data_IF_150289820008
#
_entry.id   IF_150289820008
#
_cell.length_a   1.000
_cell.length_b   1.000
_cell.length_c   1.000
_cell.angle_alpha   90.00
_cell.angle_beta   90.00
_cell.angle_gamma   90.00
#
_symmetry.space_group_name_H-M   'P 1'
#
loop_
_entity.id
_entity.type
_entity.pdbx_description
1 polymer ?
#
# COMPACT_ATOMS: atom_id res chain seq x y z
N UNK A 1 31.81 7.54 63.04
CA UNK A 1 32.78 9.39 62.28
C UNK A 1 33.79 9.02 61.64
N UNK A 2 33.87 9.44 60.74
CA UNK A 2 35.07 9.03 59.39
C UNK A 2 36.29 7.81 59.55
N UNK A 3 37.08 8.00 58.81
CA UNK A 3 37.40 8.79 57.36
C UNK A 3 38.49 7.63 56.41
N UNK A 4 38.67 7.09 56.12
CA UNK A 4 40.23 6.84 54.92
C UNK A 4 39.92 6.52 53.54
N UNK A 5 40.39 7.88 52.79
CA UNK A 5 41.44 7.81 52.26
C UNK A 5 41.46 7.30 50.53
N UNK A 6 42.03 7.72 49.70
CA UNK A 6 42.60 7.89 48.36
C UNK A 6 41.77 8.68 47.14
N UNK A 7 42.07 9.82 46.35
CA UNK A 7 43.26 9.87 45.48
C UNK A 7 42.13 10.09 44.36
N UNK A 8 42.25 10.93 43.35
CA UNK A 8 42.96 11.33 42.14
C UNK A 8 42.24 12.55 41.46
N UNK A 9 43.41 13.73 40.72
CA UNK A 9 42.98 14.37 39.41
C UNK A 9 41.79 15.39 39.12
N UNK A 10 42.25 16.73 39.96
CA UNK A 10 41.82 17.67 39.20
C UNK A 10 42.25 17.92 37.74
N UNK A 11 42.22 18.28 36.77
CA UNK A 11 42.33 18.50 35.10
C UNK A 11 43.35 20.19 35.50
N UNK A 12 45.03 19.93 35.21
CA UNK A 12 45.31 21.27 34.69
C UNK A 12 44.72 21.50 33.84
N UNK A 13 44.48 22.96 33.07
CA UNK A 13 44.18 23.51 32.04
C UNK A 13 45.56 24.52 31.26
N UNK A 14 46.14 23.60 30.42
CA UNK A 14 47.18 24.57 29.76
C UNK A 14 47.27 26.42 29.59
N UNK A 15 48.38 26.66 30.71
CA UNK A 15 48.61 28.48 30.56
C UNK A 15 48.63 28.70 28.96
N UNK A 16 47.93 29.63 28.36
CA UNK A 16 48.31 30.24 26.73
C UNK A 16 49.11 31.15 27.30
N UNK A 17 50.45 31.17 26.70
CA UNK A 17 51.35 32.04 26.39
C UNK A 17 51.28 32.84 25.10
N UNK A 18 51.15 33.85 25.03
CA UNK A 18 50.97 35.00 23.23
C UNK A 18 52.21 35.39 23.27
N UNK A 19 53.14 34.99 21.99
CA UNK A 19 54.14 35.34 21.65
C UNK A 19 54.32 36.44 20.12
N UNK A 20 53.93 37.66 20.19
CA UNK A 20 53.86 38.62 19.51
C UNK A 20 54.57 38.59 17.90
N UNK A 21 55.76 37.82 17.97
CA UNK A 21 56.23 37.87 16.68
C UNK A 21 56.05 36.13 15.99
N UNK A 22 55.33 35.40 16.43
CA UNK A 22 55.43 34.51 15.38
C UNK A 22 53.41 34.06 15.12
N UNK A 23 52.67 35.38 15.52
CA UNK A 23 51.47 35.30 15.33
C UNK A 23 50.50 33.70 16.51
N UNK A 24 49.69 34.10 16.37
CA UNK A 24 48.57 33.13 16.93
C UNK A 24 48.04 32.08 15.74
N UNK A 25 49.16 31.34 16.08
CA UNK A 25 48.80 29.62 15.20
C UNK A 25 47.55 29.08 16.12
N UNK A 26 46.71 29.46 15.38
CA UNK A 26 45.20 28.94 15.69
C UNK A 26 45.04 27.25 15.39
N UNK A 27 44.78 26.39 15.84
CA UNK A 27 44.26 25.03 14.75
C UNK A 27 42.96 25.28 14.13
N UNK A 28 42.24 26.05 14.41
CA UNK A 28 40.54 26.18 14.19
C UNK A 28 40.38 26.74 13.10
N UNK A 29 41.44 26.67 12.25
CA UNK A 29 41.17 27.14 10.98
C UNK A 29 41.85 26.23 9.41
N UNK A 30 42.07 25.08 9.74
CA UNK A 30 41.96 24.07 8.66
C UNK A 30 40.47 24.45 8.05
N UNK A 31 40.70 24.87 7.06
CA UNK A 31 38.89 24.98 5.87
C UNK A 31 39.90 23.34 5.18
N UNK A 32 39.30 22.40 5.88
CA UNK A 32 39.19 21.54 4.83
C UNK A 32 37.98 21.73 4.25
N UNK A 33 37.70 21.55 2.78
CA UNK A 33 36.51 21.52 1.98
C UNK A 33 35.96 20.88 2.85
N UNK A 34 35.01 21.89 3.18
CA UNK A 34 33.64 20.68 3.32
C UNK A 34 33.27 20.11 2.43
N UNK A 35 33.27 18.47 2.20
CA UNK A 35 32.56 17.84 1.42
C UNK A 35 31.10 18.60 0.62
N UNK A 36 31.01 18.69 0.03
CA UNK A 36 29.86 19.00 -0.66
C UNK A 36 28.74 18.44 -0.51
N UNK A 37 27.43 18.89 0.01
CA UNK A 37 26.38 18.02 0.94
C UNK A 37 26.29 17.22 -0.25
N UNK A 38 26.39 15.76 0.28
CA UNK A 38 26.39 14.35 -0.70
C UNK A 38 24.64 14.94 -1.05
N UNK A 39 25.12 14.98 -2.73
CA UNK A 39 24.00 15.23 -3.60
C UNK A 39 23.17 14.08 -4.49
N UNK A 40 23.23 13.40 -3.12
CA UNK A 40 22.43 11.97 -3.41
C UNK A 40 20.88 12.04 -3.38
N UNK A 41 20.10 11.89 -4.41
CA UNK A 41 18.70 12.52 -4.56
C UNK A 41 18.04 11.81 -3.64
N UNK A 42 17.45 12.18 -2.20
CA UNK A 42 16.84 11.80 -1.18
C UNK A 42 15.41 11.87 -1.10
N UNK A 43 14.91 10.93 -1.28
CA UNK A 43 13.39 10.76 -1.36
C UNK A 43 12.76 10.93 0.15
N UNK A 44 11.54 11.88 -0.10
CA UNK A 44 11.07 12.45 0.53
C UNK A 44 9.46 12.20 1.01
N UNK A 45 8.97 11.50 1.60
CA UNK A 45 8.04 10.94 2.65
C UNK A 45 6.67 12.22 2.64
N UNK A 46 5.99 12.16 1.64
CA UNK A 46 4.77 12.97 2.28
C UNK A 46 3.76 12.44 2.73
N UNK A 47 3.26 12.86 3.70
CA UNK A 47 1.69 11.76 4.61
C UNK A 47 0.60 12.74 4.26
N UNK A 48 -0.14 12.21 3.66
CA UNK A 48 -1.16 12.78 3.45
C UNK A 48 -2.25 12.63 4.24
N UNK A 49 -3.06 13.20 5.25
CA UNK A 49 -4.53 13.06 5.75
C UNK A 49 -5.87 13.57 5.19
N UNK A 50 -6.43 12.91 4.99
CA UNK A 50 -8.10 13.72 4.47
C UNK A 50 -9.17 13.83 5.79
N UNK A 51 -10.08 14.45 5.41
CA UNK A 51 -11.51 13.86 6.17
C UNK A 51 -12.13 12.96 5.67
N UNK A 52 -13.40 12.51 5.70
CA UNK A 52 -14.30 11.64 4.72
C UNK A 52 -14.87 12.46 4.01
N UNK A 53 -15.25 11.96 2.67
CA UNK A 53 -15.59 12.89 2.23
C UNK A 53 -14.77 13.71 1.15
N UNK A 54 -13.58 14.21 1.40
CA UNK A 54 -12.60 15.16 0.98
C UNK A 54 -11.61 14.53 -0.08
N UNK A 55 -10.98 15.54 -0.72
CA UNK A 55 -10.54 14.81 -1.62
C UNK A 55 -8.70 14.39 -1.09
N UNK A 56 -7.77 14.14 -1.77
CA UNK A 56 -6.54 14.49 -1.12
C UNK A 56 -6.03 16.11 -1.58
N UNK A 57 -6.56 16.20 -3.13
CA UNK A 57 -6.05 17.94 -3.90
C UNK A 57 -5.26 17.73 -4.58
N UNK A 58 -4.65 16.18 -5.28
CA UNK A 58 -4.01 16.23 -6.30
C UNK A 58 -4.24 15.44 -7.42
N UNK A 59 -3.86 15.79 -8.69
CA UNK A 59 -3.66 14.85 -9.87
C UNK A 59 -2.53 13.90 -9.53
N UNK A 60 -2.85 12.62 -10.61
CA UNK A 60 -1.76 11.48 -11.00
C UNK A 60 -1.87 11.66 -12.45
N UNK A 61 -0.70 11.95 -12.79
CA UNK A 61 -0.64 11.62 -14.51
C UNK A 61 0.85 10.50 -14.83
N UNK A 62 0.49 10.15 -15.46
CA UNK A 62 1.35 8.96 -16.10
C UNK A 62 2.45 9.89 -17.24
N UNK A 63 3.78 9.80 -17.06
CA UNK A 63 4.66 9.82 -17.81
C UNK A 63 5.20 9.40 -18.87
N UNK A 64 4.70 9.20 -20.02
CA UNK A 64 4.53 7.89 -21.39
C UNK A 64 6.28 7.84 -21.47
N UNK A 65 6.95 8.85 -21.57
CA UNK A 65 8.40 9.38 -22.18
C UNK A 65 9.46 8.58 -21.27
N UNK A 66 9.08 8.67 -19.55
CA UNK A 66 10.15 8.47 -18.30
C UNK A 66 9.24 7.40 -18.03
N UNK A 67 8.23 6.70 -17.63
CA UNK A 67 7.59 5.41 -17.03
C UNK A 67 7.12 5.65 -15.95
N UNK A 68 7.06 7.08 -15.49
CA UNK A 68 6.99 7.55 -14.26
C UNK A 68 5.85 8.32 -13.87
N UNK A 69 5.26 8.29 -12.29
CA UNK A 69 4.04 8.86 -11.96
C UNK A 69 4.04 10.44 -11.57
N UNK A 70 3.71 11.44 -12.15
CA UNK A 70 3.94 12.81 -11.59
C UNK A 70 2.65 13.43 -11.44
N UNK A 71 2.70 14.15 -10.05
CA UNK A 71 2.09 14.78 -9.24
C UNK A 71 2.00 16.22 -10.11
N UNK A 72 0.37 16.55 -10.35
CA UNK A 72 0.42 17.91 -10.85
C UNK A 72 -1.25 18.69 -9.90
N UNK A 73 -1.19 19.67 -10.03
CA UNK A 73 -2.11 20.73 -9.66
C UNK A 73 -2.53 20.29 -8.35
N UNK A 74 -1.67 20.68 -7.49
CA UNK A 74 -1.51 20.51 -6.01
C UNK A 74 -2.83 21.56 -5.53
N UNK A 75 -3.86 21.26 -5.09
CA UNK A 75 -4.94 22.49 -4.85
C UNK A 75 -4.46 23.05 -3.56
N UNK A 76 -4.50 24.58 -3.29
CA UNK A 76 -3.84 25.57 -2.14
C UNK A 76 -5.16 24.50 -0.66
N UNK A 77 -4.28 24.70 0.07
CA UNK A 77 -4.71 24.33 1.63
C UNK A 77 -5.42 22.98 1.66
N UNK A 78 -5.20 22.11 0.66
CA UNK A 78 -5.38 20.88 0.71
C UNK A 78 -4.37 19.47 1.53
N UNK A 79 -4.50 18.81 1.69
CA UNK A 79 -4.22 17.43 2.38
C UNK A 79 -2.60 17.37 1.52
N UNK A 80 -2.55 17.18 0.35
CA UNK A 80 -1.49 17.47 -0.62
C UNK A 80 -0.34 18.73 -0.18
N UNK A 81 -0.90 19.90 -0.18
CA UNK A 81 0.03 20.88 -0.29
C UNK A 81 0.56 20.74 1.06
N UNK A 82 -0.07 20.90 2.54
CA UNK A 82 0.16 20.30 3.68
C UNK A 82 1.10 18.90 3.80
N UNK A 83 1.09 18.39 3.01
CA UNK A 83 2.09 17.13 3.63
C UNK A 83 3.73 17.64 2.63
N UNK A 84 3.69 18.54 2.57
CA UNK A 84 4.98 19.29 1.52
C UNK A 84 4.57 18.53 0.24
N UNK A 85 3.92 18.20 -0.84
CA UNK A 85 3.35 17.95 -1.71
C UNK A 85 3.76 18.90 -2.90
N UNK A 86 4.57 18.60 -4.10
CA UNK A 86 4.11 19.77 -4.76
C UNK A 86 3.95 19.27 -6.49
N UNK A 87 3.69 20.08 -7.19
CA UNK A 87 3.65 19.84 -8.53
C UNK A 87 5.08 19.39 -9.52
N UNK A 88 5.49 18.71 -10.21
CA UNK A 88 6.23 18.07 -11.10
C UNK A 88 6.94 17.03 -9.59
N UNK A 89 6.56 17.08 -8.21
CA UNK A 89 6.94 15.33 -8.19
C UNK A 89 6.85 14.42 -8.29
N UNK A 90 7.41 13.30 -8.40
CA UNK A 90 7.35 11.86 -8.73
C UNK A 90 7.57 10.97 -7.91
N UNK A 91 6.63 10.27 -8.09
CA UNK A 91 6.28 9.20 -7.21
C UNK A 91 7.03 7.80 -7.47
N UNK A 92 7.66 7.61 -6.32
CA UNK A 92 8.69 6.37 -5.98
C UNK A 92 7.44 5.18 -5.76
N UNK A 93 6.82 5.39 -4.28
CA UNK A 93 6.06 4.57 -3.28
C UNK A 93 4.88 5.17 -3.44
N UNK A 94 3.67 4.26 -3.40
CA UNK A 94 2.03 4.48 -2.49
C UNK A 94 2.40 3.39 -1.33
N UNK A 95 2.25 3.98 -0.20
CA UNK A 95 1.55 2.68 1.14
C UNK A 95 2.63 1.94 1.33
N UNK A 96 3.81 2.07 1.10
CA UNK A 96 5.26 1.36 1.04
C UNK A 96 5.24 0.37 0.26
N UNK A 97 4.89 0.67 -1.36
CA UNK A 97 5.14 -0.21 -2.46
C UNK A 97 5.74 0.74 -3.46
N UNK A 98 6.41 -0.03 -3.88
CA UNK A 98 7.02 0.52 -4.91
C UNK A 98 6.32 1.01 -6.40
N UNK A 99 5.84 1.86 -7.40
CA UNK A 99 5.32 2.05 -8.29
C UNK A 99 5.25 2.00 -9.52
N UNK A 100 6.39 2.40 -9.93
CA UNK A 100 7.33 3.02 -11.15
C UNK A 100 7.11 2.06 -12.22
N UNK A 101 6.73 0.24 -12.18
CA UNK A 101 6.16 -0.47 -13.39
C UNK A 101 4.63 -1.19 -13.45
N UNK A 102 4.01 -0.36 -12.11
CA UNK A 102 2.69 -0.80 -11.82
C UNK A 102 1.74 -0.04 -12.92
N UNK A 103 0.70 -0.42 -13.50
CA UNK A 103 -0.17 0.07 -14.42
C UNK A 103 -0.61 1.57 -14.01
N UNK A 104 -1.13 2.14 -14.41
CA UNK A 104 -1.88 3.32 -13.80
C UNK A 104 -3.20 3.59 -13.26
N UNK A 105 -4.08 2.48 -13.65
CA UNK A 105 -4.98 2.28 -13.40
C UNK A 105 -5.24 1.59 -11.55
N UNK A 106 -4.15 0.58 -11.60
CA UNK A 106 -3.92 -0.21 -10.79
C UNK A 106 -3.13 0.86 -9.47
N UNK A 107 -2.32 1.81 -9.72
CA UNK A 107 -1.92 2.89 -8.66
C UNK A 107 -3.18 3.83 -8.42
N UNK A 108 -3.48 4.42 -9.43
CA UNK A 108 -5.14 5.26 -8.75
C UNK A 108 -5.68 4.26 -7.73
N UNK A 109 -6.27 2.89 -8.32
CA UNK A 109 -7.05 2.34 -7.35
C UNK A 109 -6.29 2.07 -6.01
N UNK A 110 -5.07 1.89 -5.92
CA UNK A 110 -4.15 1.77 -4.70
C UNK A 110 -4.10 3.09 -3.82
N UNK A 111 -4.36 4.21 -4.24
CA UNK A 111 -4.49 5.69 -4.04
C UNK A 111 -6.09 5.39 -3.19
N UNK A 112 -7.19 5.56 -4.42
CA UNK A 112 -8.30 5.67 -3.93
C UNK A 112 -8.99 4.51 -2.86
N UNK A 113 -8.13 3.64 -2.55
CA UNK A 113 -8.90 2.19 -1.63
C UNK A 113 -7.67 2.70 -0.03
N UNK A 114 -7.22 3.54 -0.29
CA UNK A 114 -6.16 3.77 0.77
C UNK A 114 -6.70 4.43 2.22
N UNK A 115 -8.10 4.67 1.59
CA UNK A 115 -8.85 5.49 3.16
C UNK A 115 -8.66 6.94 3.33
N UNK A 116 -8.28 7.21 4.40
CA UNK A 116 -8.20 8.56 5.16
C UNK A 116 -6.75 9.00 5.21
N UNK A 117 -5.65 7.48 4.99
CA UNK A 117 -4.12 8.27 4.89
C UNK A 117 -3.72 7.93 3.87
N UNK A 118 -2.68 8.06 3.25
CA UNK A 118 -1.98 7.95 2.24
C UNK A 118 -0.71 8.40 2.07
N UNK A 119 0.14 8.06 2.41
CA UNK A 119 1.48 7.74 2.21
C UNK A 119 1.95 7.94 0.64
N UNK A 120 3.12 9.02 0.30
CA UNK A 120 3.89 8.52 -0.99
C UNK A 120 5.04 9.14 -1.00
N UNK A 121 6.05 8.54 -1.52
CA UNK A 121 7.76 8.52 -1.46
C UNK A 121 7.84 9.49 -3.22
N UNK A 122 8.26 10.06 -2.66
CA UNK A 122 8.45 11.19 -4.02
C UNK A 122 9.94 11.95 -3.83
N UNK A 123 10.04 11.83 -5.26
CA UNK A 123 11.51 12.70 -5.56
C UNK A 123 11.39 14.02 -6.38
N UNK A 124 11.95 15.28 -6.59
CA UNK A 124 11.71 16.20 -6.97
C UNK A 124 12.17 15.57 -8.46
N UNK A 125 10.96 16.93 -9.43
CA UNK A 125 11.46 16.30 -10.99
C UNK A 125 13.10 16.43 -11.42
N UNK A 126 13.88 17.63 -11.15
CA UNK A 126 14.95 17.42 -11.66
C UNK A 126 15.72 16.33 -10.81
N UNK A 127 16.00 15.87 -9.30
CA UNK A 127 16.65 14.74 -9.12
C UNK A 127 16.15 13.43 -9.26
N UNK A 128 14.78 12.93 -9.94
CA UNK A 128 14.22 12.30 -10.53
C UNK A 128 14.97 12.16 -11.92
N UNK A 129 15.01 12.77 -13.09
CA UNK A 129 15.84 13.20 -13.89
C UNK A 129 17.05 12.92 -14.40
N UNK A 130 18.03 13.78 -12.75
CA UNK A 130 19.10 13.39 -12.74
C UNK A 130 19.28 12.04 -12.76
N UNK A 131 18.47 11.16 -11.35
CA UNK A 131 18.61 9.96 -11.04
C UNK A 131 18.94 9.17 -12.32
N UNK A 132 17.68 9.07 -13.10
CA UNK A 132 17.77 8.36 -14.15
C UNK A 132 18.75 8.42 -15.58
N UNK A 133 19.25 9.58 -15.52
CA UNK A 133 20.18 10.32 -16.48
C UNK A 133 21.76 9.51 -15.74
N UNK A 134 22.25 9.08 -14.42
CA UNK A 134 23.04 8.69 -14.05
C UNK A 134 22.65 7.13 -13.77
N UNK A 135 21.87 6.69 -13.89
CA UNK A 135 21.30 5.13 -14.24
C UNK A 135 21.25 4.45 -12.72
N UNK A 136 20.46 5.64 -12.38
CA UNK A 136 20.69 5.25 -10.09
C UNK A 136 19.78 4.43 -10.38
N UNK A 137 19.81 2.89 -9.27
CA UNK A 137 18.39 2.22 -9.47
C UNK A 137 17.49 2.70 -8.40
N UNK A 138 16.58 3.84 -8.97
CA UNK A 138 15.03 4.43 -8.02
C UNK A 138 14.39 2.94 -6.98
N UNK A 139 14.37 1.83 -7.38
CA UNK A 139 14.11 0.89 -6.44
C UNK A 139 14.94 0.42 -5.13
N UNK A 140 16.11 0.58 -5.08
CA UNK A 140 17.43 0.35 -4.21
C UNK A 140 17.51 2.08 -3.49
N UNK A 141 17.33 3.13 -3.97
CA UNK A 141 17.02 4.64 -3.41
C UNK A 141 15.93 4.55 -2.26
N UNK A 142 14.33 4.02 -3.20
CA UNK A 142 13.73 4.03 -2.18
C UNK A 142 13.87 3.21 -0.94
N UNK A 143 14.37 2.02 -1.20
CA UNK A 143 14.64 1.01 0.05
C UNK A 143 15.73 1.80 1.05
N UNK A 144 16.51 2.18 0.56
CA UNK A 144 17.56 2.89 1.16
C UNK A 144 17.28 4.35 2.22
N UNK A 145 15.91 4.66 1.78
CA UNK A 145 15.06 6.03 2.79
C UNK A 145 14.13 5.15 3.96
N UNK A 146 14.43 3.69 3.83
CA UNK A 146 14.04 2.80 4.97
C UNK A 146 14.72 2.45 6.27
N UNK A 147 16.49 2.56 6.09
CA UNK A 147 17.60 1.75 6.66
C UNK A 147 17.43 0.58 6.56
N UNK A 148 18.37 -0.44 7.09
CA UNK A 148 18.77 -1.47 6.71
C UNK A 148 17.48 -2.07 7.94
N UNK A 149 17.88 -3.46 7.78
CA UNK A 149 16.69 -4.32 7.69
C UNK A 149 15.01 -4.29 7.81
N UNK A 150 15.05 -2.96 7.42
CA UNK A 150 12.98 -2.76 7.75
C UNK A 150 11.99 -3.76 6.84
N UNK A 151 11.08 -3.77 7.74
CA UNK A 151 10.16 -4.85 7.46
C UNK A 151 8.69 -4.09 7.30
N UNK A 152 7.48 -4.37 6.71
CA UNK A 152 6.17 -3.97 6.70
C UNK A 152 5.82 -4.55 7.94
N UNK A 153 4.87 -4.17 8.36
CA UNK A 153 3.93 -4.51 9.37
C UNK A 153 3.33 -5.86 8.71
N UNK A 154 2.97 -6.24 9.46
CA UNK A 154 1.85 -7.76 9.19
C UNK A 154 0.47 -7.65 9.82
N UNK A 155 -0.95 -7.67 8.43
CA UNK A 155 -1.71 -7.78 9.03
C UNK A 155 -2.66 -9.27 8.99
N UNK A 156 -2.46 -10.23 10.03
CA UNK A 156 -2.32 -11.00 10.21
C UNK A 156 -4.00 -11.53 10.86
N UNK A 157 -4.65 -12.75 9.61
CA UNK A 157 -5.66 -13.12 9.90
C UNK A 157 -5.53 -14.58 10.57
N UNK A 158 -6.21 -14.85 12.30
CA UNK A 158 -6.05 -15.62 12.93
C UNK A 158 -7.26 -16.49 13.11
N UNK A 159 -7.17 -18.16 12.26
CA UNK A 159 -8.52 -18.61 12.76
C UNK A 159 -8.49 -19.20 13.88
N UNK A 160 -9.11 -19.86 15.10
CA UNK A 160 -8.99 -20.39 15.42
C UNK A 160 -9.15 -21.92 15.41
N UNK A 161 -7.94 -22.34 15.81
CA UNK A 161 -8.04 -24.07 16.21
C UNK A 161 -8.86 -24.67 17.08
N UNK A 162 -9.61 -25.99 17.02
CA UNK A 162 -10.53 -26.71 18.08
C UNK A 162 -9.57 -27.17 19.33
N UNK A 163 -8.21 -27.14 19.08
CA UNK A 163 -6.77 -27.60 20.13
C UNK A 163 -6.42 -26.73 20.38
N UNK A 164 -5.86 -25.55 19.77
CA UNK A 164 -4.77 -24.92 20.03
C UNK A 164 -4.91 -23.52 20.24
N UNK A 165 -6.43 -23.41 20.23
CA UNK A 165 -7.25 -21.82 19.88
C UNK A 165 -6.37 -21.34 18.93
N UNK A 166 -6.22 -19.70 19.34
CA UNK A 166 -5.23 -18.90 18.62
C UNK A 166 -3.91 -19.05 18.10
N UNK A 167 -3.22 -20.21 19.20
CA UNK A 167 -1.88 -20.28 19.08
C UNK A 167 -1.37 -19.40 19.41
N UNK A 168 -1.75 -17.47 20.16
CA UNK A 168 -1.27 -16.23 20.44
C UNK A 168 -1.15 -16.11 21.83
N UNK A 169 -0.08 -15.84 22.06
CA UNK A 169 0.10 -15.48 23.91
C UNK A 169 0.45 -13.77 23.73
N UNK A 170 -0.49 -12.73 24.54
CA UNK A 170 -0.17 -11.35 24.50
C UNK A 170 0.27 -11.00 25.92
N UNK A 171 1.49 -10.25 25.87
CA UNK A 171 2.06 -10.24 26.94
C UNK A 171 2.70 -8.48 27.07
N UNK A 172 1.92 -8.25 28.22
CA UNK A 172 2.34 -6.37 28.87
C UNK A 172 3.49 -6.38 28.87
N UNK A 173 4.22 -5.09 28.17
CA UNK A 173 5.61 -4.88 28.21
C UNK A 173 5.26 -3.86 29.86
N UNK A 174 6.31 -4.46 30.55
CA UNK A 174 6.33 -3.96 31.73
C UNK A 174 6.80 -2.72 31.80
N UNK A 175 6.41 -1.70 32.48
CA UNK A 175 6.18 -0.29 32.73
C UNK A 175 5.65 0.69 31.75
N UNK A 176 5.28 0.12 30.64
CA UNK A 176 4.46 1.04 29.18
C UNK A 176 3.08 0.76 29.47
N UNK A 177 2.20 1.33 29.66
CA UNK A 177 0.69 1.01 29.16
C UNK A 177 0.07 0.95 27.84
N UNK A 178 -0.36 0.13 27.27
CA UNK A 178 -0.72 0.45 25.72
C UNK A 178 0.08 -0.67 25.00
N UNK A 179 1.11 -0.86 25.65
CA UNK A 179 2.50 -1.82 24.60
C UNK A 179 2.02 -3.39 25.14
N UNK A 180 2.47 -4.35 24.19
CA UNK A 180 1.82 -5.18 24.02
C UNK A 180 2.81 -6.30 23.02
N UNK A 181 3.77 -7.11 23.66
CA UNK A 181 4.26 -8.27 22.57
C UNK A 181 3.54 -9.48 22.52
N UNK A 182 3.87 -9.86 21.87
CA UNK A 182 3.03 -11.37 20.94
C UNK A 182 4.19 -12.46 21.09
N UNK A 183 3.82 -13.48 21.92
CA UNK A 183 4.97 -14.77 22.20
C UNK A 183 3.30 -15.91 21.03
N UNK A 184 4.05 -16.97 19.77
CA UNK A 184 3.30 -17.40 19.39
C UNK A 184 3.93 -19.01 19.68
N UNK A 185 2.92 -20.04 19.47
CA UNK A 185 2.98 -21.60 19.62
C UNK A 185 3.95 -21.72 18.40
N UNK A 186 4.70 -23.13 18.48
CA UNK A 186 5.41 -23.46 17.45
C UNK A 186 4.40 -24.14 16.73
N UNK A 187 4.34 -24.11 15.17
CA UNK A 187 3.08 -24.54 14.03
C UNK A 187 1.76 -24.55 14.57
N UNK A 188 1.84 -23.28 15.13
CA UNK A 188 0.29 -23.02 15.41
C UNK A 188 -0.42 -22.01 14.77
N UNK A 189 -1.63 -21.60 14.97
CA UNK A 189 -2.10 -21.10 14.43
C UNK A 189 -1.92 -19.42 13.75
N UNK A 190 -1.62 -18.90 14.95
CA UNK A 190 -0.89 -17.73 14.67
C UNK A 190 0.30 -17.15 14.27
N UNK A 191 1.43 -18.36 13.88
CA UNK A 191 2.82 -18.57 13.37
C UNK A 191 2.35 -18.81 11.81
N UNK A 192 1.47 -20.05 11.58
CA UNK A 192 0.55 -20.29 10.49
C UNK A 192 0.11 -18.23 9.68
N UNK A 193 -0.52 -17.76 10.31
CA UNK A 193 -0.93 -16.35 10.04
C UNK A 193 -0.09 -15.56 9.84
N UNK A 194 1.07 -15.91 9.88
CA UNK A 194 2.42 -14.60 9.59
C UNK A 194 2.95 -14.05 10.89
N UNK A 195 2.00 -14.40 12.25
CA UNK A 195 2.94 -13.45 13.45
C UNK A 195 4.42 -14.10 13.62
N UNK A 196 4.64 -13.75 14.32
CA UNK A 196 6.12 -13.86 15.10
C UNK A 196 6.64 -13.65 16.39
N UNK A 197 7.07 -14.45 17.15
CA UNK A 197 7.27 -14.37 18.48
C UNK A 197 8.25 -12.54 18.77
N UNK A 198 7.65 -12.16 19.83
CA UNK A 198 8.51 -11.24 19.70
C UNK A 198 7.90 -9.86 18.71
N UNK A 199 6.99 -10.19 18.15
CA UNK A 199 6.51 -8.72 17.31
C UNK A 199 5.83 -7.87 18.77
N UNK A 200 5.51 -6.81 18.18
CA UNK A 200 4.66 -5.83 19.01
C UNK A 200 3.14 -5.77 18.55
N UNK A 201 2.46 -5.69 19.18
CA UNK A 201 0.72 -5.64 18.69
C UNK A 201 0.34 -4.19 18.81
N UNK A 202 0.03 -4.09 17.39
CA UNK A 202 -0.25 -2.21 17.05
C UNK A 202 -1.92 -2.39 17.31
N UNK A 203 -2.74 -3.20 16.31
CA UNK A 203 -4.19 -3.16 16.16
C UNK A 203 -4.92 -4.37 16.47
N UNK A 204 -5.91 -4.48 16.92
CA UNK A 204 -6.39 -5.83 16.77
C UNK A 204 -8.26 -5.52 16.68
N UNK A 205 -8.61 -6.59 15.59
CA UNK A 205 -10.29 -6.52 15.16
C UNK A 205 -11.04 -4.82 14.41
N UNK A 206 -10.18 -3.83 14.33
CA UNK A 206 -10.65 -2.46 13.90
C UNK A 206 -10.32 -1.62 14.83
N UNK A 207 -9.15 -2.02 16.23
CA UNK A 207 -9.19 -1.16 17.20
C UNK A 207 -7.87 -0.87 17.39
N UNK A 208 -7.13 0.30 17.81
CA UNK A 208 -5.67 0.66 18.03
C UNK A 208 -5.40 -0.04 19.40
N UNK A 209 -4.19 -0.90 19.63
CA UNK A 209 -4.12 -1.55 20.93
C UNK A 209 -4.21 -0.69 22.26
N UNK A 210 -3.29 0.82 22.10
CA UNK A 210 -2.55 1.81 22.34
C UNK A 210 -3.93 2.27 22.89
N UNK A 211 -5.22 2.19 22.83
CA UNK A 211 -6.55 2.84 23.47
C UNK A 211 -7.30 1.57 24.05
N UNK A 212 -6.93 0.31 23.95
CA UNK A 212 -7.14 -0.36 25.29
C UNK A 212 -6.87 -0.94 26.37
N UNK A 213 -7.77 -1.14 27.18
CA UNK A 213 -7.04 -1.61 28.67
C UNK A 213 -6.62 -2.95 28.46
N UNK A 214 -6.12 -3.62 29.50
CA UNK A 214 -5.51 -5.15 29.50
C UNK A 214 -6.70 -5.95 29.46
N UNK A 215 -7.48 -5.25 30.08
CA UNK A 215 -8.94 -6.06 30.39
C UNK A 215 -9.51 -6.29 29.38
N UNK A 216 -10.32 -5.43 28.18
CA UNK A 216 -10.55 -5.19 27.23
C UNK A 216 -9.74 -6.10 26.16
N UNK A 217 -8.66 -5.70 25.89
CA UNK A 217 -7.83 -6.21 25.19
C UNK A 217 -7.72 -7.82 25.12
N UNK A 218 -7.85 -8.69 26.11
CA UNK A 218 -8.14 -10.23 26.78
C UNK A 218 -9.63 -10.35 26.37
N UNK A 219 -10.72 -9.35 26.83
CA UNK A 219 -11.66 -9.61 26.08
C UNK A 219 -12.44 -9.63 24.54
N UNK A 220 -11.48 -8.76 24.07
CA UNK A 220 -11.39 -8.74 22.65
C UNK A 220 -11.33 -10.14 22.22
N UNK A 221 -9.74 -10.56 22.46
CA UNK A 221 -9.73 -11.93 22.22
C UNK A 221 -10.69 -13.02 22.61
N UNK A 222 -10.88 -12.92 23.88
CA UNK A 222 -11.99 -14.09 24.61
C UNK A 222 -13.30 -14.48 23.52
N UNK A 223 -13.73 -12.75 23.25
CA UNK A 223 -15.35 -12.55 22.61
C UNK A 223 -15.48 -13.24 21.02
N UNK A 224 -14.13 -12.85 20.36
CA UNK A 224 -13.81 -13.27 19.17
C UNK A 224 -13.91 -15.11 18.78
N UNK A 225 -15.16 -15.60 18.93
CA UNK A 225 -15.03 -16.72 19.12
C UNK A 225 -14.44 -17.93 17.94
N UNK A 226 -14.49 -17.42 16.36
CA UNK A 226 -13.61 -17.51 15.16
C UNK A 226 -12.38 -17.12 15.09
N UNK A 227 -12.19 -16.13 14.88
CA UNK A 227 -10.99 -15.78 14.39
C UNK A 227 -10.39 -14.39 15.09
N UNK A 228 -9.29 -13.69 14.89
CA UNK A 228 -9.15 -12.44 15.26
C UNK A 228 -7.81 -12.01 14.19
N UNK A 229 -8.40 -10.93 13.91
CA UNK A 229 -7.39 -10.19 12.86
C UNK A 229 -6.42 -9.43 13.83
N UNK A 230 -5.05 -9.13 13.25
CA UNK A 230 -4.45 -8.22 14.11
C UNK A 230 -2.81 -7.95 13.24
N UNK A 231 -2.62 -6.68 13.70
CA UNK A 231 -1.69 -5.86 13.14
C UNK A 231 -0.16 -5.88 13.93
N UNK A 232 1.04 -6.26 13.50
CA UNK A 232 1.93 -7.05 14.09
C UNK A 232 3.05 -6.54 13.62
N UNK A 233 4.27 -6.04 14.09
CA UNK A 233 5.72 -4.75 13.68
C UNK A 233 6.77 -5.87 14.46
N UNK A 234 7.90 -6.15 13.83
CA UNK A 234 9.18 -6.47 14.46
C UNK A 234 9.38 -4.85 15.10
N UNK A 235 10.58 -5.51 16.00
CA UNK A 235 11.11 -3.99 16.95
C UNK A 235 11.75 -3.25 16.02
N UNK A 236 12.90 -3.99 15.07
CA UNK A 236 13.96 -2.96 14.47
C UNK A 236 12.92 -1.99 13.87
N UNK A 237 11.75 -3.05 13.05
CA UNK A 237 10.70 -2.26 11.61
C UNK A 237 10.16 -0.94 12.73
N UNK A 238 9.74 -1.47 13.86
CA UNK A 238 8.99 -0.46 14.70
C UNK A 238 10.14 1.12 14.89
N UNK A 239 11.35 0.29 14.74
CA UNK A 239 12.04 2.19 14.87
C UNK A 239 12.42 3.02 13.79
N UNK A 240 12.11 2.24 12.55
CA UNK A 240 12.53 2.92 11.85
C UNK A 240 10.95 3.79 11.06
N UNK A 241 9.77 3.45 12.13
CA UNK A 241 8.20 3.90 11.43
C UNK A 241 8.50 5.20 12.43
N UNK A 242 9.19 5.40 14.29
CA UNK A 242 9.18 5.90 14.55
C UNK A 242 9.92 6.98 14.20
N UNK A 243 11.04 6.66 13.44
CA UNK A 243 12.11 7.81 12.86
C UNK A 243 11.27 8.98 12.02
N UNK A 244 10.79 7.88 11.01
CA UNK A 244 10.06 8.62 9.63
C UNK A 244 8.67 9.30 10.54
N UNK A 245 8.37 9.27 11.89
CA UNK A 245 7.39 9.91 12.23
C UNK A 245 6.01 9.45 11.77
N UNK A 246 6.01 7.98 10.92
CA UNK A 246 4.94 7.05 10.54
C UNK A 246 4.45 6.31 11.27
N UNK A 247 3.15 6.47 11.56
CA UNK A 247 1.95 5.37 11.78
C UNK A 247 1.60 4.68 11.43
N UNK A 248 1.88 3.56 12.22
CA UNK A 248 1.85 1.91 11.77
C UNK A 248 0.10 1.65 11.90
N UNK A 249 0.04 1.70 10.58
CA UNK A 249 -1.91 1.45 10.00
C UNK A 249 -1.52 0.56 9.05
N UNK A 250 -3.22 -0.56 8.77
CA UNK A 250 -3.32 -1.74 7.85
C UNK A 250 -3.16 -1.24 6.62
N UNK A 251 -3.26 0.16 5.97
CA UNK A 251 -2.93 0.65 4.48
C UNK A 251 -1.43 0.69 4.11
N UNK A 252 -0.71 0.32 4.99
CA UNK A 252 1.03 0.47 4.67
C UNK A 252 1.72 -1.32 5.06
N UNK A 253 0.61 -2.04 5.73
CA UNK A 253 0.61 -3.43 6.05
C UNK A 253 0.98 -4.56 4.65
N UNK A 254 1.48 -5.53 5.27
CA UNK A 254 1.57 -6.62 4.35
C UNK A 254 0.24 -7.53 5.20
N UNK A 255 -0.80 -8.18 3.81
CA UNK A 255 -1.77 -8.74 4.38
C UNK A 255 -1.24 -10.68 4.34
N UNK A 256 -1.18 -10.96 5.28
CA UNK A 256 -1.45 -12.20 5.51
C UNK A 256 -2.66 -13.29 5.97
N UNK A 257 -2.89 -14.09 5.07
CA UNK A 257 -3.95 -15.22 5.40
C UNK A 257 -5.62 -14.24 5.92
N UNK A 258 -5.93 -13.29 4.62
CA UNK A 258 -7.10 -12.92 5.31
C UNK A 258 -7.91 -13.58 4.35
N UNK A 259 -9.30 -13.94 4.87
CA UNK A 259 -10.16 -15.11 4.51
C UNK A 259 -11.08 -14.46 3.44
N UNK A 260 -11.00 -13.43 2.90
CA UNK A 260 -12.07 -12.86 1.79
C UNK A 260 -10.78 -11.98 0.77
N UNK A 261 -11.19 -12.20 -0.50
CA UNK A 261 -10.53 -11.68 -1.42
C UNK A 261 -11.95 -10.94 -2.13
N UNK A 262 -11.51 -9.76 -2.79
CA UNK A 262 -12.29 -8.86 -3.85
C UNK A 262 -11.81 -9.69 -5.14
N UNK A 263 -13.10 -10.11 -6.04
CA UNK A 263 -12.76 -10.59 -7.18
C UNK A 263 -12.75 -9.91 -8.17
N UNK A 264 -11.67 -9.42 -9.56
CA UNK A 264 -12.07 -8.67 -10.68
C UNK A 264 -12.33 -9.69 -11.59
N UNK A 265 -13.53 -9.53 -12.51
CA UNK A 265 -14.00 -10.06 -13.16
C UNK A 265 -14.02 -9.07 -14.48
N UNK A 266 -13.62 -9.78 -15.60
CA UNK A 266 -13.42 -9.16 -17.00
C UNK A 266 -14.36 -9.85 -17.84
N UNK A 267 -15.48 -9.00 -18.00
CA UNK A 267 -16.92 -9.76 -18.94
C UNK A 267 -16.79 -9.01 -20.36
N UNK A 268 -16.91 -10.01 -21.00
CA UNK A 268 -17.12 -9.60 -22.49
C UNK A 268 -19.08 -10.04 -22.79
N UNK A 269 -19.67 -9.12 -23.63
CA UNK A 269 -20.89 -8.98 -23.74
C UNK A 269 -21.40 -10.00 -24.98
N UNK A 270 -21.67 -11.33 -24.43
CA UNK A 270 -22.39 -12.21 -25.18
C UNK A 270 -23.95 -11.49 -26.37
N UNK A 271 -24.78 -12.64 -26.83
CA UNK A 271 -25.70 -11.95 -27.85
C UNK A 271 -26.67 -11.71 -27.01
N UNK A 272 -26.75 -12.12 -25.64
CA UNK A 272 -27.86 -12.02 -24.67
C UNK A 272 -27.39 -10.58 -23.10
N UNK A 273 -26.56 -10.26 -23.59
CA UNK A 273 -25.64 -9.10 -22.71
C UNK A 273 -24.68 -10.33 -21.70
N UNK A 274 -24.13 -9.29 -20.78
CA UNK A 274 -23.71 -10.07 -19.59
C UNK A 274 -24.21 -11.31 -18.87
N UNK A 275 -25.21 -10.90 -18.76
CA UNK A 275 -25.95 -12.39 -18.38
C UNK A 275 -26.33 -12.49 -16.66
N UNK A 276 -26.44 -10.84 -16.10
CA UNK A 276 -27.17 -10.61 -14.30
C UNK A 276 -27.60 -9.41 -14.08
N UNK A 277 -27.88 -9.28 -13.18
CA UNK A 277 -29.20 -8.59 -13.03
C UNK A 277 -27.81 -7.26 -11.87
N UNK A 278 -28.05 -5.96 -11.79
CA UNK A 278 -27.81 -5.18 -10.91
C UNK A 278 -29.17 -4.83 -10.04
N UNK A 279 -29.24 -5.21 -8.90
CA UNK A 279 -30.30 -4.58 -8.12
C UNK A 279 -29.52 -3.69 -6.69
N UNK A 280 -30.46 -2.16 -6.57
CA UNK A 280 -30.05 -1.48 -5.38
C UNK A 280 -30.73 -2.22 -4.24
N UNK A 281 -30.11 -2.76 -3.41
CA UNK A 281 -30.71 -3.08 -1.71
C UNK A 281 -30.43 -2.16 -1.02
N UNK A 282 -31.54 -1.70 -0.40
CA UNK A 282 -31.32 -1.22 1.08
C UNK A 282 -30.54 -2.61 2.43
N UNK A 283 -29.48 -1.62 3.08
CA UNK A 283 -29.06 -2.58 3.82
C UNK A 283 -29.15 -2.64 4.99
N UNK A 284 -29.55 -3.77 5.64
CA UNK A 284 -30.74 -3.99 6.98
C UNK A 284 -29.46 -2.65 8.07
N UNK A 285 -30.41 -2.24 8.95
CA UNK A 285 -29.64 -1.84 10.26
C UNK A 285 -28.56 -0.22 9.58
N UNK A 286 -28.14 0.17 8.53
CA UNK A 286 -27.85 1.48 8.32
C UNK A 286 -28.79 2.20 6.48
N UNK A 287 -28.69 3.30 6.50
CA UNK A 287 -29.08 4.34 5.80
C UNK A 287 -28.75 4.15 4.06
N UNK A 288 -27.12 3.24 4.25
CA UNK A 288 -26.66 2.59 3.01
C UNK A 288 -27.26 2.28 1.89
N UNK A 289 -27.07 2.38 0.63
CA UNK A 289 -27.75 1.62 -0.14
C UNK A 289 -26.43 0.66 -1.13
N UNK A 290 -26.80 -0.29 -1.35
CA UNK A 290 -25.39 -1.56 -1.87
C UNK A 290 -25.85 -1.89 -3.37
N UNK A 291 -25.46 -2.25 -4.24
CA UNK A 291 -25.24 -2.41 -5.34
C UNK A 291 -25.23 -4.30 -5.86
N UNK A 292 -25.76 -5.02 -5.21
CA UNK A 292 -25.68 -6.06 -5.08
C UNK A 292 -26.06 -6.77 -6.74
N UNK A 293 -25.08 -7.54 -7.51
CA UNK A 293 -24.82 -8.77 -8.81
C UNK A 293 -26.01 -10.14 -8.34
N UNK A 294 -26.85 -9.83 -8.80
CA UNK A 294 -28.09 -11.03 -8.95
C UNK A 294 -27.71 -11.57 -10.23
N UNK A 295 -29.56 -12.44 -10.07
CA UNK A 295 -29.75 -13.37 -11.03
C UNK A 295 -29.22 -13.62 -12.56
N UNK A 296 -27.48 -14.57 -11.81
CA UNK A 296 -26.59 -14.63 -12.68
C UNK A 296 -27.04 -15.69 -13.58
N UNK A 297 -27.11 -15.74 -15.12
CA UNK A 297 -27.66 -16.71 -15.77
C UNK A 297 -26.31 -17.79 -16.30
N UNK A 298 -26.96 -19.20 -16.23
CA UNK A 298 -26.44 -20.33 -16.46
C UNK A 298 -25.39 -20.09 -17.60
N UNK A 299 -24.32 -20.48 -18.31
CA UNK A 299 -23.60 -20.50 -19.38
C UNK A 299 -23.68 -19.10 -19.91
N UNK A 300 -23.59 -17.72 -18.86
CA UNK A 300 -23.55 -16.44 -19.34
C UNK A 300 -22.05 -16.06 -19.30
N UNK A 301 -21.53 -15.04 -20.15
CA UNK A 301 -19.97 -14.44 -19.44
C UNK A 301 -20.32 -13.95 -17.76
N UNK A 302 -21.07 -13.67 -17.25
CA UNK A 302 -21.14 -13.05 -15.82
C UNK A 302 -20.93 -14.97 -14.97
N UNK A 303 -21.61 -15.72 -15.02
CA UNK A 303 -20.98 -16.81 -14.47
C UNK A 303 -19.82 -17.71 -15.02
N UNK A 304 -19.05 -17.50 -16.32
CA UNK A 304 -18.30 -18.00 -16.81
C UNK A 304 -16.76 -16.69 -16.51
N UNK A 305 -17.14 -15.81 -15.54
CA UNK A 305 -16.13 -14.83 -14.95
C UNK A 305 -15.88 -14.67 -13.15
N UNK A 306 -17.10 -15.93 -12.73
CA UNK A 306 -16.63 -16.72 -11.89
C UNK A 306 -17.61 -15.36 -10.55
N UNK A 307 -18.68 -14.83 -11.61
CA UNK A 307 -19.97 -14.32 -10.53
C UNK A 307 -20.87 -14.88 -10.02
N UNK A 308 -20.81 -14.64 -8.83
CA UNK A 308 -21.78 -15.04 -7.53
C UNK A 308 -23.07 -14.85 -7.06
N UNK A 309 -24.28 -15.04 -7.34
CA UNK A 309 -25.74 -14.35 -6.97
C UNK A 309 -25.34 -13.67 -5.40
N UNK A 310 -25.82 -12.68 -5.21
CA UNK A 310 -25.28 -11.93 -4.11
C UNK A 310 -24.25 -11.46 -3.50
N UNK A 311 -23.20 -11.06 -5.03
CA UNK A 311 -21.96 -10.72 -4.68
C UNK A 311 -22.35 -8.77 -4.81
N UNK A 312 -21.53 -8.39 -3.74
CA UNK A 312 -21.81 -6.77 -3.58
C UNK A 312 -20.85 -6.60 -4.41
N UNK A 313 -20.95 -5.29 -5.54
CA UNK A 313 -20.21 -4.32 -6.71
C UNK A 313 -19.68 -3.39 -6.07
N UNK A 314 -18.03 -3.34 -6.01
CA UNK A 314 -17.49 -2.77 -5.11
C UNK A 314 -16.73 -1.54 -6.52
N UNK A 315 -16.10 -1.95 -7.97
CA UNK A 315 -15.80 -1.05 -8.48
C UNK A 315 -16.59 -1.36 -10.25
N UNK A 316 -16.56 -0.81 -10.95
CA UNK A 316 -16.68 -0.85 -12.33
C UNK A 316 -15.68 -0.28 -13.00
N UNK A 317 -14.57 -0.67 -13.70
CA UNK A 317 -13.73 -0.04 -14.63
C UNK A 317 -12.89 0.48 -13.89
N UNK A 318 -12.35 -0.18 -12.71
CA UNK A 318 -11.23 0.47 -11.54
C UNK A 318 -11.37 1.49 -11.04
N UNK A 319 -13.21 2.56 -11.06
CA UNK A 319 -13.74 3.31 -10.54
C UNK A 319 -14.24 2.98 -9.50
N UNK A 320 -14.22 2.84 -8.16
CA UNK A 320 -15.19 2.48 -7.05
C UNK A 320 -16.83 3.26 -6.94
N UNK A 321 -17.54 2.00 -6.93
CA UNK A 321 -19.09 2.80 -6.78
C UNK A 321 -19.94 3.11 -5.01
N UNK A 322 -19.13 2.61 -4.26
CA UNK A 322 -19.81 3.21 -2.87
C UNK A 322 -20.35 4.73 -2.70
N UNK A 323 -20.20 5.10 -3.58
CA UNK A 323 -20.55 6.84 -3.44
C UNK A 323 -21.38 7.34 -4.82
N UNK A 324 -21.59 6.06 -5.98
CA UNK A 324 -21.90 6.02 -6.80
C UNK A 324 -23.66 6.16 -6.94
N UNK A 325 -24.77 6.47 -7.35
CA UNK A 325 -25.97 6.22 -7.74
C UNK A 325 -26.10 5.54 -8.45
N UNK A 326 -27.46 4.40 -8.47
CA UNK A 326 -27.78 3.16 -8.71
C UNK A 326 -27.75 3.61 -10.59
N UNK A 327 -27.97 4.85 -11.00
CA UNK A 327 -28.33 5.01 -12.59
C UNK A 327 -27.22 5.07 -13.18
N UNK A 328 -26.29 5.61 -12.38
CA UNK A 328 -24.81 5.98 -13.08
C UNK A 328 -24.11 4.72 -13.36
N UNK A 329 -24.04 3.89 -12.37
CA UNK A 329 -22.83 3.00 -12.17
C UNK A 329 -23.91 2.43 -13.65
N UNK A 330 -25.13 2.05 -14.01
CA UNK A 330 -25.96 1.65 -14.58
C UNK A 330 -25.73 2.20 -16.38
N UNK A 331 -25.14 3.57 -16.14
CA UNK A 331 -24.57 3.98 -17.53
C UNK A 331 -23.58 3.79 -17.62
N UNK A 332 -22.71 3.77 -17.07
CA UNK A 332 -21.20 3.48 -16.86
C UNK A 332 -20.52 1.80 -17.44
N UNK A 333 -21.41 0.75 -16.70
CA UNK A 333 -21.87 -0.27 -17.35
C UNK A 333 -22.23 -0.34 -19.04
N UNK A 334 -23.22 0.57 -19.40
CA UNK A 334 -23.73 0.21 -20.36
C UNK A 334 -22.61 1.23 -21.37
N UNK A 335 -21.91 1.95 -20.66
CA UNK A 335 -20.83 2.60 -21.94
C UNK A 335 -19.53 2.16 -21.96
N UNK A 336 -19.57 1.08 -20.97
CA UNK A 336 -18.16 0.21 -21.19
C UNK A 336 -18.77 -0.66 -22.59
N UNK A 337 -19.37 -0.46 -23.81
CA UNK A 337 -19.89 -1.61 -24.74
C UNK A 337 -19.35 -2.66 -24.43
N UNK A 338 -19.07 -3.49 -25.22
CA UNK A 338 -18.88 -4.84 -24.93
C UNK A 338 -17.82 -5.24 -24.19
N UNK A 339 -17.07 -4.67 -23.43
CA UNK A 339 -16.34 -5.31 -22.49
C UNK A 339 -16.10 -4.35 -20.81
N UNK A 340 -16.23 -4.87 -20.11
CA UNK A 340 -16.65 -4.10 -18.58
C UNK A 340 -15.43 -5.29 -17.68
N UNK A 341 -15.10 -4.13 -17.08
CA UNK A 341 -14.17 -5.07 -15.82
C UNK A 341 -15.06 -4.69 -14.71
N UNK A 342 -15.34 -5.73 -13.25
CA UNK A 342 -15.99 -5.57 -12.43
C UNK A 342 -15.35 -6.00 -11.47
N UNK A 343 -15.04 -5.62 -9.57
CA UNK A 343 -14.79 -5.93 -8.70
C UNK A 343 -15.93 -6.16 -7.59
N UNK A 344 -15.94 -6.83 -7.63
CA UNK A 344 -17.15 -7.72 -6.58
C UNK A 344 -16.37 -8.18 -5.40
N UNK A 345 -17.21 -8.57 -4.11
CA UNK A 345 -16.90 -9.18 -3.28
C UNK A 345 -18.18 -9.62 -2.42
N UNK A 346 -18.19 -10.95 -1.28
CA UNK A 346 -19.02 -11.43 -1.02
C UNK A 346 -19.60 -10.94 -0.28
N UNK A 347 -20.79 -10.90 0.64
CA UNK A 347 -21.31 -10.50 1.57
C UNK A 347 -20.85 -10.64 2.87
N UNK A 348 -20.54 -11.72 3.28
CA UNK A 348 -19.52 -12.38 4.34
C UNK A 348 -18.45 -11.20 4.53
N UNK A 349 -17.37 -11.27 3.30
CA UNK A 349 -15.62 -10.65 3.13
C UNK A 349 -16.54 -9.21 3.28
N UNK A 350 -17.59 -8.57 2.80
CA UNK A 350 -17.11 -7.08 2.94
C UNK A 350 -18.01 -7.05 5.12
N UNK A 351 -18.61 -8.20 5.29
CA UNK A 351 -18.83 -7.60 6.42
C UNK A 351 -17.66 -7.57 7.17
N UNK A 352 -16.86 -8.22 6.81
CA UNK A 352 -15.69 -8.60 7.82
C UNK A 352 -14.44 -7.60 7.82
N UNK A 353 -14.02 -6.82 6.35
CA UNK A 353 -13.53 -5.59 5.80
C UNK A 353 -14.17 -4.27 6.82
N UNK A 354 -15.90 -3.89 6.52
CA UNK A 354 -16.40 -3.44 8.08
C UNK A 354 -15.81 -2.88 9.50
N UNK A 355 -16.31 -4.30 9.59
CA UNK A 355 -15.90 -4.88 11.42
C UNK A 355 -14.48 -4.20 11.38
N UNK A 356 -13.35 -4.47 10.58
CA UNK A 356 -12.00 -4.05 10.50
C UNK A 356 -11.82 -2.52 10.14
N UNK A 357 -13.07 -1.53 10.16
CA UNK A 357 -12.89 -0.51 9.47
C UNK A 357 -11.57 -0.04 8.44
N UNK A 358 -11.64 -1.60 7.69
CA UNK A 358 -10.46 -1.42 6.21
C UNK A 358 -11.04 -1.23 4.69
N UNK A 359 -10.73 -1.17 3.77
CA UNK A 359 -11.68 -1.17 2.68
C UNK A 359 -11.29 -2.84 2.20
N UNK A 360 -12.29 -3.32 0.92
CA UNK A 360 -12.09 -4.72 0.53
C UNK A 360 -11.20 -4.21 -0.31
N UNK A 361 -10.93 -3.78 -1.24
CA UNK A 361 -9.93 -3.07 -2.10
C UNK A 361 -8.54 -3.13 -2.18
N UNK A 362 -8.55 -2.49 -0.29
CA UNK A 362 -6.81 -2.65 -0.17
C UNK A 362 -5.76 -3.55 -1.17
N UNK A 363 -6.27 -4.85 -0.33
CA UNK A 363 -5.25 -5.92 -0.58
C UNK A 363 -5.48 -6.67 -1.95
N UNK A 364 -6.00 -6.18 -2.82
CA UNK A 364 -6.89 -6.67 -3.89
C UNK A 364 -5.70 -7.05 -5.09
N UNK A 365 -4.60 -6.55 -5.20
CA UNK A 365 -3.49 -7.12 -6.02
C UNK A 365 -2.99 -7.87 -5.78
N UNK A 366 -2.55 -8.22 -4.37
CA UNK A 366 -1.83 -9.14 -3.68
C UNK A 366 -2.09 -10.63 -3.49
N UNK A 367 -3.48 -11.19 -3.81
CA UNK A 367 -3.71 -12.37 -4.32
C UNK A 367 -4.15 -13.25 -5.12
N UNK A 368 -3.77 -11.99 -6.04
CA UNK A 368 -4.12 -12.83 -7.24
C UNK A 368 -2.43 -13.39 -8.06
N UNK A 369 -1.28 -13.13 -7.27
CA UNK A 369 0.04 -13.53 -7.19
C UNK A 369 0.29 -14.70 -6.82
N UNK A 370 -0.45 -15.22 -5.50
CA UNK A 370 -0.62 -16.44 -5.13
C UNK A 370 -1.07 -17.59 -5.89
N UNK A 371 -2.16 -17.60 -6.53
CA UNK A 371 -2.32 -18.62 -7.48
C UNK A 371 -1.83 -19.38 -8.45
N UNK A 372 -0.68 -18.10 -9.48
CA UNK A 372 0.24 -18.35 -10.31
C UNK A 372 1.10 -19.08 -9.36
N UNK A 373 1.82 -19.40 -8.22
CA UNK A 373 2.59 -20.35 -7.43
C UNK A 373 2.04 -21.49 -7.07
N UNK A 374 0.93 -22.10 -7.18
CA UNK A 374 -0.01 -22.97 -6.85
C UNK A 374 0.19 -23.96 -7.71
N UNK A 375 0.76 -23.66 -9.58
CA UNK A 375 0.58 -24.43 -10.40
C UNK A 375 2.07 -24.83 -10.33
N UNK A 376 2.83 -24.93 -9.39
CA UNK A 376 4.72 -25.58 -9.65
C UNK A 376 4.84 -25.91 -8.51
N UNK A 377 4.26 -26.95 -8.38
CA UNK A 377 4.59 -27.96 -7.13
C UNK A 377 4.19 -29.11 -7.48
N UNK A 378 4.39 -30.20 -8.89
CA UNK A 378 4.99 -31.34 -9.08
C UNK A 378 5.93 -31.81 -9.60
N UNK A 379 6.80 -32.80 -8.83
CA UNK A 379 8.16 -33.63 -9.30
C UNK A 379 9.27 -33.20 -9.38
N UNK A 380 10.10 -32.83 -8.16
CA UNK A 380 11.20 -32.83 -8.37
C UNK A 380 11.43 -34.65 -8.20
N UNK A 381 12.29 -35.25 -8.73
CA UNK A 381 12.98 -36.24 -8.66
C UNK A 381 14.27 -35.96 -8.84
N UNK A 382 15.56 -35.92 -8.05
CA UNK A 382 16.55 -36.46 -8.32
C UNK A 382 17.46 -36.50 -9.44
N UNK A 383 18.74 -35.58 -9.24
CA UNK A 383 19.91 -35.31 -10.17
C UNK A 383 20.27 -36.30 -11.03
N UNK A 384 21.05 -35.76 -11.56
CA UNK A 384 22.57 -35.70 -12.64
C UNK A 384 22.99 -35.06 -12.72
N UNK A 385 24.09 -34.79 -13.22
CA UNK A 385 24.96 -33.78 -13.93
C UNK A 385 25.05 -33.96 -15.51
N UNK A 386 25.25 -32.55 -16.30
CA UNK A 386 26.24 -32.37 -17.19
C UNK A 386 26.55 -31.14 -17.60
N UNK A 387 27.60 -31.14 -18.29
CA UNK A 387 28.40 -29.46 -18.87
C UNK A 387 27.66 -28.92 -19.59
N UNK A 388 27.97 -27.17 -19.77
CA UNK A 388 27.28 -26.28 -21.07
C UNK A 388 28.43 -26.56 -21.72
N UNK A 389 27.56 -26.74 -22.93
CA UNK A 389 27.95 -26.31 -23.85
C UNK A 389 27.20 -24.94 -24.86
N UNK A 390 28.30 -24.12 -25.60
CA UNK A 390 28.12 -23.09 -26.22
C UNK A 390 27.78 -22.85 -27.26
N UNK A 391 26.20 -22.45 -28.21
CA UNK A 391 26.48 -21.91 -29.11
C UNK A 391 25.35 -21.30 -29.88
N UNK A 392 25.26 -20.05 -30.16
CA UNK A 392 24.39 -19.67 -31.30
C UNK A 392 23.27 -18.23 -31.11
N UNK A 393 23.33 -17.44 -31.73
CA UNK A 393 22.21 -16.75 -32.07
C UNK A 393 20.55 -16.97 -32.17
N UNK A 394 20.06 -16.28 -31.74
CA UNK A 394 18.51 -16.42 -31.63
C UNK A 394 17.70 -15.08 -30.70
N UNK A 395 17.52 -14.35 -31.63
CA UNK A 395 16.71 -13.36 -31.25
C UNK A 395 15.53 -13.90 -30.73
N UNK A 396 14.78 -13.19 -29.41
CA UNK A 396 13.19 -13.29 -29.11
C UNK A 396 12.47 -12.09 -29.07
N UNK A 397 11.72 -11.96 -30.08
CA UNK A 397 10.57 -10.97 -31.11
C UNK A 397 9.73 -11.04 -29.96
N UNK A 398 9.31 -10.14 -29.14
CA UNK A 398 7.79 -10.36 -28.29
C UNK A 398 6.74 -9.59 -28.99
N UNK A 399 5.56 -10.08 -29.05
CA UNK A 399 4.48 -9.57 -30.02
C UNK A 399 4.13 -8.35 -29.52
N UNK A 400 4.41 -7.35 -31.24
CA UNK A 400 3.88 -6.13 -30.98
C UNK A 400 2.22 -6.39 -30.78
N UNK A 401 1.25 -5.93 -29.88
CA UNK A 401 -0.38 -5.69 -30.33
C UNK A 401 -0.48 -4.14 -30.68
N UNK A 402 -0.70 -4.01 -32.14
CA UNK A 402 -1.17 -3.02 -32.77
C UNK A 402 -2.60 -2.05 -31.98
N UNK A 403 -2.77 -0.87 -31.83
CA UNK A 403 -3.75 -0.38 -31.53
C UNK A 403 -3.80 0.58 -32.54
N UNK A 404 -5.37 -0.04 -33.17
CA UNK A 404 -5.85 0.46 -34.57
C UNK A 404 -7.02 1.92 -34.22
N UNK A 405 -6.18 3.06 -35.16
CA UNK A 405 -7.03 4.56 -34.61
C UNK A 405 -8.76 4.06 -35.37
N UNK A 406 -9.66 4.93 -34.81
CA UNK A 406 -10.77 4.61 -35.38
C UNK A 406 -11.49 6.15 -35.15
N UNK A 407 -11.38 7.05 -35.60
CA UNK A 407 -12.11 8.34 -35.31
C UNK A 407 -13.50 8.21 -35.93
N UNK A 408 -14.46 9.43 -35.40
CA UNK A 408 -15.73 9.95 -35.58
C UNK A 408 -16.76 9.14 -35.76
N UNK A 409 -18.23 9.48 -35.06
CA UNK A 409 -18.52 10.90 -34.81
C UNK A 409 -20.04 11.15 -33.73
N UNK A 410 -20.20 12.04 -32.73
CA UNK A 410 -21.20 12.82 -32.96
C UNK A 410 -22.07 12.55 -31.67
N UNK A 411 -22.14 12.85 -30.55
CA UNK A 411 -23.17 14.00 -30.01
C UNK A 411 -22.84 13.90 -28.50
N UNK A 412 -22.49 15.22 -28.28
CA UNK A 412 -21.59 15.59 -26.79
C UNK A 412 -22.45 15.73 -25.68
N UNK A 413 -21.09 15.91 -24.46
CA UNK A 413 -21.83 16.34 -23.38
C UNK A 413 -20.05 16.85 -22.90
N UNK A 414 -20.03 17.93 -22.26
CA UNK A 414 -18.71 18.73 -22.13
C UNK A 414 -18.26 18.09 -21.04
N UNK A 415 -16.39 17.57 -20.92
CA UNK A 415 -15.38 16.99 -20.38
C UNK A 415 -14.60 18.51 -20.81
N UNK A 416 -14.03 19.26 -20.37
CA UNK A 416 -12.52 19.81 -20.56
C UNK A 416 -11.60 18.92 -20.60
N UNK A 417 -11.56 18.19 -21.53
CA UNK A 417 -10.60 17.70 -22.10
C UNK A 417 -10.21 18.52 -23.40
N UNK A 418 -9.23 19.20 -23.18
CA UNK A 418 -8.04 19.77 -24.25
C UNK A 418 -6.86 18.70 -25.16
N UNK A 419 -7.49 18.31 -25.85
CA UNK A 419 -6.13 17.31 -26.91
C UNK A 419 -5.31 18.36 -27.34
N UNK A 420 -4.41 18.12 -25.82
CA UNK A 420 -3.03 18.81 -26.18
C UNK A 420 -2.28 17.29 -27.02
N UNK A 421 -1.32 17.66 -27.89
CA UNK A 421 -1.07 16.56 -28.35
C UNK A 421 0.17 15.34 -27.62
N UNK A 422 -0.22 14.43 -27.16
CA UNK A 422 0.39 13.43 -26.75
C UNK A 422 -0.38 12.25 -26.15
N UNK A 423 -0.50 10.96 -25.77
CA UNK A 423 -1.52 10.13 -25.42
C UNK A 423 -1.64 10.28 -23.56
N UNK A 424 -2.38 11.38 -23.04
CA UNK A 424 -1.48 11.19 -21.57
C UNK A 424 -2.68 10.95 -20.46
N UNK A 425 -2.42 10.15 -19.66
CA UNK A 425 -4.11 9.48 -18.74
C UNK A 425 -3.63 10.84 -17.59
N UNK A 426 -4.58 11.02 -17.21
CA UNK A 426 -4.97 12.24 -15.66
C UNK A 426 -6.21 11.74 -14.92
N UNK A 427 -5.80 11.94 -13.83
CA UNK A 427 -6.75 11.36 -13.20
C UNK A 427 -7.17 12.66 -11.94
N UNK A 428 -7.84 13.04 -10.99
CA UNK A 428 -8.09 13.59 -10.38
C UNK A 428 -8.32 12.44 -8.94
N UNK A 429 -7.49 13.26 -7.83
CA UNK A 429 -7.53 11.96 -6.76
C UNK A 429 -8.67 12.70 -5.77
N UNK A 430 -9.60 12.63 -6.05
CA UNK A 430 -11.14 12.46 -5.68
C UNK A 430 -12.09 11.66 -5.35
N UNK A 431 -12.76 11.71 -4.51
CA UNK A 431 -14.30 10.59 -4.33
C UNK A 431 -15.19 11.85 -4.26
N UNK A 432 -16.35 11.81 -5.86
CA UNK A 432 -17.01 13.28 -5.80
C UNK A 432 -18.23 11.74 -5.33
N UNK A 433 -19.33 13.28 -4.61
CA UNK A 433 -20.03 12.84 -4.08
C UNK A 433 -21.37 12.73 -5.14
#
# INVERSE_FOLDING_TARGET
MRSSTGCQDAMEFPRFTFNPKEGIDNPALVITDDPEPDQSPMPRLCQLKRLEGQSFGFYLRMDQRSQGFEIRDVEPWSPAEHSGLRDGDRVLEVNEEYVDNIDFYRVVRKIQSCGLHLFLLVLRREEYEQSLSLGVDLQTLAKASKGDRWSRPRLCHISRHPVHGLGITIVSVEGQKGQYTVSTMTDGPAEKAGVCTGDKLIWINGAMVSTLTHSTLNRTVKKSDDSVTVLVIDRESESCYVRRKMPILPVVAQCCGLPHTAKTMHLVKGRDGYGFLLRQEKLAGTRRIVHVLREVDVGSPAEGAGMEDGDLLLAVNGKPVESMEHEDIVKKIRQSGDKVILTSISIRGRDFYRELGISPVLFHDKCTLQDDRQQTVSHCTKNQSETPLRDGDGCLTYPTMYVQDIEEAGCGFHSNCSPDQSGTLTTQMSERT
#
